data_IF_248027574796
#
_entry.id   IF_248027574796
#
_cell.length_a   1.000
_cell.length_b   1.000
_cell.length_c   1.000
_cell.angle_alpha   90.00
_cell.angle_beta   90.00
_cell.angle_gamma   90.00
#
_symmetry.space_group_name_H-M   'P 1'
#
loop_
_entity.id
_entity.type
_entity.pdbx_description
1 polymer ?
#
# COMPACT_ATOMS: atom_id res chain seq x y z
N UNK A 1 7.10 -4.30 20.29
CA UNK A 1 7.16 -4.50 18.58
C UNK A 1 6.59 -6.00 18.19
N UNK A 2 5.96 -6.14 17.47
CA UNK A 2 5.32 -7.36 16.83
C UNK A 2 5.07 -7.37 15.22
N UNK A 3 5.38 -8.43 14.69
CA UNK A 3 4.63 -8.06 13.20
C UNK A 3 2.71 -9.39 13.31
N UNK A 4 2.50 -8.15 12.85
CA UNK A 4 1.08 -8.03 12.73
C UNK A 4 0.38 -8.74 11.17
N UNK A 5 -0.93 -9.65 11.57
CA UNK A 5 -1.20 -9.89 10.29
C UNK A 5 -1.54 -9.43 9.31
N UNK A 6 -1.53 -9.67 7.86
CA UNK A 6 -1.75 -8.43 6.82
C UNK A 6 -3.32 -9.32 6.75
N UNK A 7 -4.01 -8.48 6.06
CA UNK A 7 -5.57 -8.39 6.14
C UNK A 7 -5.25 -8.40 4.54
N UNK A 8 -6.32 -9.61 3.69
CA UNK A 8 -6.06 -10.28 2.10
C UNK A 8 -7.98 -9.19 1.74
N UNK A 9 -7.54 -9.35 0.48
CA UNK A 9 -8.76 -8.60 -0.33
C UNK A 9 -9.92 -9.34 0.38
N UNK A 10 -11.19 -8.54 0.23
CA UNK A 10 -12.59 -9.10 1.47
C UNK A 10 -12.88 -8.60 2.29
N UNK A 11 -12.23 -7.99 2.95
CA UNK A 11 -11.94 -7.36 4.21
C UNK A 11 -12.72 -5.84 4.43
N UNK A 12 -13.71 -5.56 5.17
CA UNK A 12 -14.46 -4.58 4.33
C UNK A 12 -13.48 -2.64 5.06
N UNK A 13 -12.53 -3.20 5.64
CA UNK A 13 -11.25 -2.11 6.11
C UNK A 13 -10.60 -1.99 5.01
N UNK A 14 -10.41 -2.63 3.99
CA UNK A 14 -9.39 -3.01 2.68
C UNK A 14 -10.62 -1.70 2.12
N UNK A 15 -11.67 -1.81 1.58
CA UNK A 15 -12.84 -1.02 0.67
C UNK A 15 -14.07 0.02 1.23
N UNK A 16 -12.77 0.34 2.03
CA UNK A 16 -13.79 1.60 3.22
C UNK A 16 -12.77 2.91 3.61
N UNK A 17 -13.09 4.12 3.37
CA UNK A 17 -11.96 5.11 3.64
C UNK A 17 -11.55 5.22 4.75
N UNK A 18 -9.77 5.54 5.17
CA UNK A 18 -9.59 5.41 6.49
C UNK A 18 -9.76 6.28 7.16
N UNK A 19 -10.54 6.80 8.59
CA UNK A 19 -10.07 7.57 9.52
C UNK A 19 -9.20 8.73 9.34
N UNK A 20 -9.03 9.46 9.70
CA UNK A 20 -8.08 10.53 10.19
C UNK A 20 -7.22 10.50 11.75
N UNK A 21 -6.14 10.46 11.56
CA UNK A 21 -5.47 10.06 12.64
C UNK A 21 -5.37 11.64 13.28
N UNK A 22 -6.10 11.78 14.45
CA UNK A 22 -6.20 13.07 15.39
C UNK A 22 -5.24 13.19 16.29
N UNK A 23 -4.38 12.80 17.20
CA UNK A 23 -3.55 12.73 17.99
C UNK A 23 -2.56 11.53 17.88
N UNK A 24 -1.54 11.78 17.55
CA UNK A 24 -0.22 11.04 17.85
C UNK A 24 0.42 10.19 19.37
N UNK A 25 -0.37 9.58 19.94
CA UNK A 25 -0.16 9.03 21.19
C UNK A 25 1.03 7.88 20.92
N UNK A 26 1.57 6.73 22.44
CA UNK A 26 2.10 6.02 22.34
C UNK A 26 1.27 4.70 21.50
N UNK A 27 -0.04 4.82 21.44
CA UNK A 27 -0.95 4.03 20.34
C UNK A 27 -0.42 3.60 19.02
N UNK A 28 -0.08 5.18 18.34
CA UNK A 28 0.24 4.90 16.97
C UNK A 28 1.51 5.01 16.52
N UNK A 29 2.63 5.93 17.93
CA UNK A 29 3.44 5.21 17.79
C UNK A 29 4.16 3.63 17.96
N UNK A 30 3.20 2.71 18.37
CA UNK A 30 3.58 1.41 18.75
C UNK A 30 2.97 0.88 17.26
N UNK A 31 1.97 1.24 16.79
CA UNK A 31 1.01 0.49 15.10
C UNK A 31 2.32 1.00 14.41
N UNK A 32 2.56 2.25 14.45
CA UNK A 32 3.65 2.39 13.35
C UNK A 32 4.94 1.70 13.05
N UNK A 33 5.67 1.50 14.70
CA UNK A 33 6.73 0.49 14.45
C UNK A 33 6.44 -1.18 14.67
N UNK A 34 5.23 -1.25 14.89
CA UNK A 34 4.54 -2.47 14.61
C UNK A 34 4.54 -3.11 12.80
N UNK A 35 3.94 -1.96 12.23
CA UNK A 35 3.71 -1.74 10.87
C UNK A 35 5.16 -1.90 10.43
N UNK A 36 6.53 -1.31 10.66
CA UNK A 36 7.56 -1.41 9.84
C UNK A 36 8.31 -2.73 9.89
N UNK A 37 7.95 -3.25 11.19
CA UNK A 37 8.39 -4.84 11.25
C UNK A 37 7.43 -5.72 10.63
N UNK A 38 6.67 -5.78 10.55
CA UNK A 38 5.91 -6.27 9.10
C UNK A 38 6.24 -6.16 8.07
N UNK A 39 5.91 -5.05 7.43
CA UNK A 39 6.73 -4.59 6.12
C UNK A 39 7.67 -5.33 5.58
N UNK A 40 8.94 -5.28 6.83
CA UNK A 40 10.47 -5.65 6.92
C UNK A 40 9.71 -7.45 7.14
N UNK A 41 9.39 -7.45 7.52
CA UNK A 41 9.39 -9.15 7.64
C UNK A 41 8.39 -9.98 6.09
N UNK A 42 7.88 -9.05 5.54
CA UNK A 42 7.44 -9.14 4.31
C UNK A 42 7.70 -8.61 3.08
N UNK A 43 8.00 -9.31 1.61
CA UNK A 43 8.70 -8.58 0.62
C UNK A 43 7.70 -7.44 0.40
N UNK A 44 7.49 -6.59 1.40
CA UNK A 44 6.82 -4.90 0.68
C UNK A 44 7.80 -3.89 1.10
N UNK A 45 7.53 -2.64 -0.01
CA UNK A 45 7.88 -1.11 0.26
C UNK A 45 7.34 -0.71 0.82
N UNK A 46 6.30 -0.84 1.45
CA UNK A 46 4.89 -0.22 1.87
C UNK A 46 3.99 -0.86 3.05
N UNK A 47 3.29 -0.19 3.34
CA UNK A 47 2.21 -1.18 4.17
C UNK A 47 1.26 0.30 4.78
N UNK A 48 -0.23 0.01 4.61
CA UNK A 48 -1.24 1.21 4.78
C UNK A 48 -1.60 0.67 6.20
N UNK A 49 -2.15 1.31 6.97
CA UNK A 49 -3.20 0.80 8.70
C UNK A 49 -4.23 0.10 8.00
N UNK A 50 -5.19 0.00 7.12
CA UNK A 50 -6.22 -0.44 6.38
C UNK A 50 -5.07 -2.33 5.88
N UNK A 51 -3.92 -1.84 5.96
CA UNK A 51 -3.62 -3.54 5.73
C UNK A 51 -3.22 -4.32 6.72
N UNK A 52 -3.36 -3.84 8.05
CA UNK A 52 -3.20 -4.44 9.36
C UNK A 52 -4.16 -4.28 9.93
N UNK A 53 -5.40 -4.11 9.35
CA UNK A 53 -6.62 -4.06 9.98
C UNK A 53 -7.04 -2.77 10.72
N UNK A 54 -6.19 -1.85 10.27
CA UNK A 54 -6.55 -0.15 11.29
C UNK A 54 -6.87 0.08 10.53
N UNK A 55 -8.22 0.96 10.54
CA UNK A 55 -8.91 1.96 9.39
C UNK A 55 -8.14 3.42 10.13
N UNK A 56 -7.44 3.85 9.84
CA UNK A 56 -6.58 5.27 9.82
C UNK A 56 -5.68 5.14 8.70
N UNK A 57 -5.75 6.49 8.74
CA UNK A 57 -5.56 7.40 7.24
C UNK A 57 -3.38 7.16 7.96
N UNK A 58 -2.72 5.98 7.62
CA UNK A 58 -1.38 6.43 7.52
C UNK A 58 -0.35 5.27 6.80
N UNK A 59 0.56 5.11 6.60
CA UNK A 59 1.38 4.34 5.56
C UNK A 59 2.36 4.48 5.79
N UNK A 60 3.40 3.64 6.12
CA UNK A 60 4.99 3.11 6.37
C UNK A 60 5.49 3.15 5.19
N UNK A 61 6.74 3.57 4.63
CA UNK A 61 7.50 2.86 3.64
C UNK A 61 8.86 3.05 3.79
N UNK A 62 9.26 2.28 2.94
CA UNK A 62 10.80 1.70 3.12
C UNK A 62 11.17 1.44 1.38
N UNK A 63 12.16 2.37 0.98
CA UNK A 63 12.26 2.18 -0.35
C UNK A 63 14.11 2.77 -0.76
N UNK A 64 14.83 2.10 -1.37
CA UNK A 64 16.00 2.46 -1.63
C UNK A 64 16.41 2.88 -3.30
N UNK A 65 16.59 4.11 -3.97
CA UNK A 65 16.74 4.02 -4.83
C UNK A 65 17.74 3.69 -5.91
N UNK A 66 17.51 3.94 -7.22
CA UNK A 66 19.17 3.17 -8.05
C UNK A 66 19.65 4.01 -7.85
N UNK A 67 19.98 5.47 -7.29
CA UNK A 67 21.12 6.10 -6.95
C UNK A 67 21.99 5.89 -5.44
N UNK A 68 21.26 4.67 -4.57
CA UNK A 68 21.42 4.48 -3.01
C UNK A 68 20.58 5.12 -2.05
N UNK A 69 19.78 6.61 -2.56
CA UNK A 69 19.06 7.86 -1.16
C UNK A 69 17.93 6.32 -0.56
N UNK A 70 17.58 6.60 0.51
CA UNK A 70 17.03 5.32 1.53
C UNK A 70 15.92 6.32 1.64
N UNK A 71 14.79 6.42 1.04
CA UNK A 71 13.70 6.60 1.51
C UNK A 71 12.52 5.74 2.46
N UNK A 72 12.91 6.39 4.08
CA UNK A 72 11.91 5.63 4.88
C UNK A 72 11.37 6.35 5.81
N UNK A 73 10.14 6.25 6.06
CA UNK A 73 9.33 6.65 6.83
C UNK A 73 7.61 6.28 6.92
N UNK A 74 7.07 7.43 8.06
CA UNK A 74 5.07 7.55 7.99
C UNK A 74 4.99 8.33 7.46
N UNK A 75 4.00 8.46 6.94
CA UNK A 75 3.07 9.41 6.03
C UNK A 75 1.87 9.32 7.33
N UNK A 76 1.39 10.16 7.67
CA UNK A 76 0.27 10.89 8.48
C UNK A 76 -0.51 11.38 8.19
N UNK A 77 -1.83 11.33 7.94
CA UNK A 77 -2.76 11.78 7.17
C UNK A 77 -2.38 12.52 5.84
N UNK A 78 -1.79 11.51 4.79
CA UNK A 78 -1.29 12.11 3.65
C UNK A 78 -2.65 13.00 2.53
N UNK A 79 -1.83 13.83 2.07
CA UNK A 79 -2.47 14.11 0.73
C UNK A 79 -1.73 13.98 -0.53
N UNK A 80 -1.87 13.65 -1.61
CA UNK A 80 -1.59 13.53 -2.90
C UNK A 80 -1.51 14.08 -4.30
N UNK A 81 -1.25 14.98 -4.69
CA UNK A 81 -0.74 15.23 -5.95
C UNK A 81 -0.50 14.74 -6.72
N UNK A 82 -0.76 14.35 -7.88
CA UNK A 82 -0.47 13.53 -8.97
C UNK A 82 -0.20 14.32 -10.06
N UNK A 83 0.46 13.88 -10.92
CA UNK A 83 1.03 14.36 -12.69
C UNK A 83 -0.17 13.61 -13.60
N UNK A 84 -0.73 13.93 -14.72
CA UNK A 84 -2.01 13.31 -15.59
C UNK A 84 -0.67 11.76 -15.60
N UNK A 85 -1.93 11.20 -16.22
CA UNK A 85 -1.14 9.96 -16.63
C UNK A 85 -1.24 10.00 -18.03
N UNK A 86 -0.15 9.18 -18.06
CA UNK A 86 0.23 9.01 -19.83
C UNK A 86 -0.88 8.02 -20.13
N UNK A 87 -0.51 8.80 -21.81
CA UNK A 87 -1.82 7.96 -22.54
C UNK A 87 -0.93 6.63 -23.56
N UNK A 88 0.45 6.49 -23.36
CA UNK A 88 0.93 5.86 -24.03
C UNK A 88 0.65 4.36 -23.66
N UNK A 89 1.10 3.27 -24.36
CA UNK A 89 0.72 1.81 -24.55
C UNK A 89 1.15 1.44 -23.15
N UNK A 90 0.44 0.45 -22.17
CA UNK A 90 0.85 -0.08 -21.25
C UNK A 90 1.80 -1.12 -21.18
N UNK A 91 2.75 -0.48 -20.71
CA UNK A 91 4.10 -1.85 -20.40
C UNK A 91 3.73 -3.34 -19.33
N UNK A 92 3.92 -4.12 -20.02
CA UNK A 92 3.11 -5.13 -19.20
C UNK A 92 4.12 -5.90 -17.85
N UNK A 93 5.75 -5.42 -18.36
CA UNK A 93 6.35 -5.99 -17.36
C UNK A 93 7.17 -4.59 -16.41
N UNK A 94 7.07 -3.41 -16.75
CA UNK A 94 7.87 -2.35 -16.48
C UNK A 94 6.62 -1.80 -15.30
N UNK A 95 5.40 -2.27 -15.71
CA UNK A 95 4.45 -1.49 -14.92
C UNK A 95 3.53 -2.14 -13.92
N UNK A 96 4.52 -3.57 -13.80
CA UNK A 96 4.04 -4.47 -13.14
C UNK A 96 3.69 -4.49 -11.32
N UNK A 97 2.39 -4.11 -10.79
CA UNK A 97 2.65 -3.57 -9.30
C UNK A 97 1.46 -5.30 -9.07
N UNK A 98 1.71 -5.04 -7.66
CA UNK A 98 1.64 -6.34 -6.73
C UNK A 98 0.81 -5.58 -5.23
N UNK A 99 0.37 -6.68 -4.71
CA UNK A 99 0.03 -5.98 -2.92
C UNK A 99 -0.02 -6.81 -1.87
N UNK A 100 0.66 -6.94 -1.24
CA UNK A 100 0.22 -7.73 0.11
C UNK A 100 -1.26 -8.25 0.23
N UNK A 101 -1.76 -7.53 0.10
CA UNK A 101 -3.17 -7.87 0.51
C UNK A 101 -4.24 -8.75 -0.43
N UNK A 102 -3.17 -8.63 -1.54
CA UNK A 102 -3.69 -9.42 -2.86
C UNK A 102 -2.23 -10.67 -3.38
N UNK A 103 -2.06 -11.72 -2.53
CA UNK A 103 -0.74 -12.33 -2.02
C UNK A 103 -0.35 -12.43 -3.81
N UNK A 104 0.83 -12.79 -4.16
CA UNK A 104 1.33 -13.42 -5.35
C UNK A 104 1.07 -13.30 -6.83
N UNK A 105 0.01 -12.31 -6.54
CA UNK A 105 -0.95 -11.67 -7.83
C UNK A 105 -0.35 -10.09 -8.09
N UNK A 106 0.22 -9.99 -9.59
CA UNK A 106 0.63 -9.12 -9.94
C UNK A 106 0.35 -8.77 -11.54
N UNK A 107 0.05 -7.64 -11.69
CA UNK A 107 -0.87 -7.29 -12.95
C UNK A 107 -0.22 -5.57 -13.51
N UNK A 108 -0.12 -5.44 -14.72
CA UNK A 108 0.36 -3.95 -15.22
C UNK A 108 -0.79 -3.12 -14.76
N UNK A 109 -0.56 -1.96 -14.04
CA UNK A 109 -1.16 -0.94 -13.49
C UNK A 109 -0.50 0.41 -14.60
N UNK A 110 -0.85 1.47 -15.01
CA UNK A 110 -1.03 2.61 -14.99
C UNK A 110 -0.67 3.79 -13.96
N UNK A 111 0.24 4.73 -13.78
CA UNK A 111 0.29 5.36 -12.48
C UNK A 111 0.77 6.82 -13.14
N UNK A 112 0.70 7.56 -12.38
CA UNK A 112 1.31 8.82 -12.44
C UNK A 112 2.51 8.95 -12.51
N UNK A 113 3.75 9.46 -13.18
CA UNK A 113 5.11 9.04 -13.58
C UNK A 113 5.72 10.17 -12.10
N UNK A 114 4.58 10.67 -11.43
CA UNK A 114 5.13 11.81 -10.44
C UNK A 114 4.42 12.22 -9.46
N UNK A 115 4.54 12.52 -8.33
CA UNK A 115 2.83 12.55 -7.12
C UNK A 115 4.39 14.02 -6.21
N UNK A 116 3.73 14.53 -5.30
CA UNK A 116 3.79 15.47 -4.52
C UNK A 116 3.17 14.61 -3.27
N UNK A 117 3.76 13.93 -2.43
CA UNK A 117 3.21 13.78 -1.28
C UNK A 117 3.35 14.92 -0.21
N UNK A 118 2.00 15.35 0.70
CA UNK A 118 2.37 16.01 1.85
C UNK A 118 1.55 15.72 3.07
N UNK A 119 2.82 15.24 4.14
CA UNK A 119 2.08 14.45 5.66
C UNK A 119 2.51 15.03 6.94
N UNK A 120 1.91 14.40 7.77
CA UNK A 120 2.77 14.89 9.06
C UNK A 120 3.17 13.67 9.72
N UNK A 121 4.39 13.59 10.30
CA UNK A 121 5.19 12.79 11.03
C UNK A 121 4.75 12.23 12.43
N UNK A 122 5.53 11.40 13.30
CA UNK A 122 5.25 11.06 14.47
C UNK A 122 5.74 11.86 15.83
N UNK A 123 6.68 13.08 15.04
CA UNK A 123 6.39 14.24 15.83
C UNK A 123 5.89 15.65 16.09
N UNK A 124 4.97 15.41 14.61
CA UNK A 124 3.48 16.51 14.28
C UNK A 124 4.00 16.99 13.12
N UNK A 125 5.54 16.83 12.85
CA UNK A 125 6.10 18.01 11.61
C UNK A 125 5.37 17.48 10.01
N UNK A 126 4.94 18.93 9.75
CA UNK A 126 4.82 18.73 8.09
C UNK A 126 5.93 18.38 7.27
N UNK A 127 5.27 17.26 6.70
CA UNK A 127 7.02 17.56 5.46
C UNK A 127 6.44 17.23 3.91
N UNK A 128 6.88 17.36 2.94
CA UNK A 128 6.54 17.53 1.48
C UNK A 128 7.52 16.61 0.65
N UNK A 129 7.49 15.82 0.19
CA UNK A 129 8.51 14.62 -0.83
C UNK A 129 7.81 14.60 -2.29
N UNK A 130 8.65 15.47 -2.61
CA UNK A 130 8.43 15.35 -4.71
C UNK A 130 9.10 13.96 -4.95
N UNK A 131 8.07 12.92 -5.58
CA UNK A 131 8.44 11.73 -5.77
C UNK A 131 8.48 11.23 -7.49
N UNK A 132 9.45 10.32 -7.97
CA UNK A 132 9.10 10.11 -9.15
C UNK A 132 9.09 8.32 -9.52
N UNK A 133 8.79 7.75 -10.29
CA UNK A 133 9.32 6.87 -10.84
C UNK A 133 8.34 5.43 -9.77
N UNK A 134 9.41 4.88 -8.91
CA UNK A 134 8.72 3.82 -8.57
C UNK A 134 8.38 4.14 -7.16
N UNK A 135 9.15 5.34 -6.70
CA UNK A 135 8.70 6.02 -5.40
C UNK A 135 7.29 6.49 -5.39
N UNK A 136 6.95 6.99 -6.48
CA UNK A 136 5.70 8.03 -6.79
C UNK A 136 4.81 6.71 -6.76
N UNK A 137 4.94 5.53 -7.84
CA UNK A 137 4.22 4.68 -7.41
C UNK A 137 3.52 3.75 -6.00
N UNK A 138 4.73 3.84 -5.36
CA UNK A 138 4.68 3.44 -3.91
C UNK A 138 3.25 4.31 -3.06
N UNK A 139 4.16 5.47 -3.09
CA UNK A 139 2.98 6.43 -2.74
C UNK A 139 1.80 6.88 -3.28
N UNK A 140 1.13 6.08 -4.84
CA UNK A 140 -0.07 6.71 -5.06
C UNK A 140 -1.09 4.71 -4.62
N UNK A 141 0.06 3.90 -4.64
CA UNK A 141 -0.89 2.32 -3.85
C UNK A 141 -1.00 2.65 -2.47
N UNK A 142 -0.37 3.13 -1.57
CA UNK A 142 -0.41 3.17 -0.23
C UNK A 142 -1.27 4.42 -0.29
N UNK A 143 -1.75 5.42 -0.78
CA UNK A 143 -2.91 6.09 -0.57
C UNK A 143 -4.00 5.69 -1.09
N UNK A 144 -3.95 5.24 -2.17
CA UNK A 144 -5.21 4.31 -2.33
C UNK A 144 -5.89 3.10 -1.64
N UNK A 145 -4.77 2.94 -0.59
CA UNK A 145 -5.01 1.77 0.59
C UNK A 145 -5.96 2.60 1.82
N UNK A 146 -5.32 3.84 1.60
CA UNK A 146 -6.18 4.94 2.65
C UNK A 146 -7.73 5.37 1.93
N UNK A 147 -8.06 5.68 0.79
CA UNK A 147 -9.13 5.61 0.22
C UNK A 147 -10.12 4.18 -0.06
N UNK A 148 -9.70 3.12 0.83
CA UNK A 148 -10.36 2.14 0.49
C UNK A 148 -10.50 1.14 -0.92
N UNK A 149 -9.01 1.38 -1.91
CA UNK A 149 -9.39 1.05 -3.13
C UNK A 149 -7.99 0.47 -2.95
N UNK A 150 -8.37 -0.79 -3.79
CA UNK A 150 -7.18 -2.04 -3.76
C UNK A 150 -6.88 -1.20 -5.57
N UNK A 151 -5.16 -1.75 -5.78
CA UNK A 151 -4.88 -1.81 -7.29
C UNK A 151 -5.62 -2.32 -8.66
N UNK A 152 -6.04 -3.61 -7.72
CA UNK A 152 -6.84 -4.48 -8.60
C UNK A 152 -7.85 -4.08 -9.34
N UNK A 153 -8.68 -3.10 -8.27
CA UNK A 153 -9.76 -1.86 -8.15
C UNK A 153 -9.62 -0.92 -9.45
N UNK A 154 -8.34 -0.64 -9.81
CA UNK A 154 -8.01 -0.05 -10.86
C UNK A 154 -7.23 -0.82 -12.28
N UNK A 155 -7.35 -1.61 -12.38
CA UNK A 155 -7.32 -2.50 -13.47
C UNK A 155 -8.40 -2.41 -14.53
N UNK A 156 -7.94 -2.43 -15.76
CA UNK A 156 -8.60 -2.22 -17.28
C UNK A 156 -8.70 -3.58 -17.44
N UNK A 157 -9.56 -3.83 -18.48
CA UNK A 157 -9.61 -5.20 -19.29
C UNK A 157 -8.05 -5.47 -20.09
N UNK A 158 -7.41 -6.37 -20.21
CA UNK A 158 -7.80 -7.67 -19.67
C UNK A 158 -7.81 -8.09 -18.19
N UNK A 159 -6.98 -7.34 -17.48
CA UNK A 159 -6.36 -7.77 -16.65
C UNK A 159 -7.12 -7.30 -14.98
N UNK A 160 -8.07 -7.10 -15.26
CA UNK A 160 -9.43 -6.57 -13.87
C UNK A 160 -10.07 -8.36 -13.73
N UNK A 161 -10.28 -8.92 -14.80
CA UNK A 161 -10.89 -9.99 -15.19
C UNK A 161 -9.69 -11.01 -14.87
N UNK A 162 -8.29 -10.74 -14.90
CA UNK A 162 -7.41 -12.06 -14.56
C UNK A 162 -7.65 -11.77 -12.98
N UNK A 163 -7.31 -10.60 -12.60
CA UNK A 163 -7.50 -10.65 -10.94
C UNK A 163 -8.83 -11.13 -9.89
N UNK A 164 -9.91 -10.67 -10.82
CA UNK A 164 -11.09 -11.19 -10.30
C UNK A 164 -10.87 -12.64 -9.88
N UNK A 165 -10.67 -13.30 -11.45
CA UNK A 165 -10.38 -15.10 -11.09
C UNK A 165 -9.59 -15.52 -10.24
N UNK A 166 -8.41 -14.83 -9.89
CA UNK A 166 -7.14 -15.02 -9.34
C UNK A 166 -7.60 -15.20 -7.64
N UNK A 167 -8.55 -13.99 -7.16
CA UNK A 167 -9.26 -13.63 -6.31
C UNK A 167 -10.07 -14.83 -5.54
N UNK A 168 -11.13 -14.92 -6.73
CA UNK A 168 -12.00 -16.26 -6.57
C UNK A 168 -11.48 -17.83 -7.00
N UNK A 169 -10.30 -17.55 -7.51
CA UNK A 169 -9.64 -19.40 -7.75
C UNK A 169 -8.81 -19.32 -5.82
N UNK A 170 -8.26 -18.34 -4.93
CA UNK A 170 -7.86 -18.80 -3.96
C UNK A 170 -8.60 -18.69 -2.58
N UNK A 171 -10.30 -18.96 -2.78
CA UNK A 171 -11.26 -18.29 -1.96
C UNK A 171 -11.26 -17.22 -0.97
N UNK A 172 -10.61 -15.80 -1.46
CA UNK A 172 -10.38 -14.71 -1.29
C UNK A 172 -11.67 -13.69 -1.41
N UNK A 173 -11.64 -12.37 -1.07
CA UNK A 173 -13.22 -11.67 -1.30
C UNK A 173 -14.13 -11.79 -0.37
N UNK A 174 -13.91 -12.55 0.46
CA UNK A 174 -14.98 -12.19 2.08
C UNK A 174 -13.85 -12.33 3.07
N UNK A 175 -14.59 -11.52 4.33
CA UNK A 175 -14.22 -10.68 5.17
C UNK A 175 -13.33 -12.03 6.21
N UNK A 176 -12.24 -11.06 6.58
CA UNK A 176 -11.75 -12.53 8.29
C UNK A 176 -10.76 -13.21 7.31
N UNK A 177 -10.04 -12.90 5.96
CA UNK A 177 -8.93 -13.58 5.53
C UNK A 177 -7.52 -12.31 6.23
N UNK A 178 -6.42 -13.09 6.66
CA UNK A 178 -5.18 -12.61 6.88
C UNK A 178 -4.25 -13.73 6.57
N UNK A 179 -3.18 -13.31 6.26
CA UNK A 179 -2.06 -13.89 6.45
C UNK A 179 -0.79 -13.38 7.71
N UNK A 180 0.15 -14.23 8.14
CA UNK A 180 1.47 -13.60 8.98
C UNK A 180 2.49 -13.51 8.35
N UNK A 181 3.36 -12.24 8.08
CA UNK A 181 4.24 -12.53 7.61
C UNK A 181 5.67 -13.09 8.55
N UNK A 182 6.65 -13.99 7.95
CA UNK A 182 7.74 -15.14 8.35
C UNK A 182 7.00 -16.02 9.30
N UNK A 183 5.84 -15.97 9.23
CA UNK A 183 5.24 -17.59 9.60
C UNK A 183 4.60 -18.52 8.08
N UNK A 184 3.14 -17.72 7.71
CA UNK A 184 2.58 -17.78 6.42
C UNK A 184 3.15 -17.34 5.56
N UNK A 185 2.98 -18.41 4.37
CA UNK A 185 2.77 -18.56 2.75
C UNK A 185 2.32 -18.66 1.79
N UNK A 186 1.51 -17.32 1.88
CA UNK A 186 0.11 -17.34 1.24
C UNK A 186 0.63 -17.18 -0.88
N UNK A 187 1.66 -16.89 -0.83
CA UNK A 187 1.86 -17.37 -2.33
C UNK A 187 2.39 -18.79 -2.65
N UNK A 188 2.22 -19.90 -2.22
CA UNK A 188 2.39 -20.85 -1.97
C UNK A 188 1.35 -21.36 -2.58
#
# INVERSE_FOLDING_TARGET
MAVRPITITGDPVLHSPASDVTEVDDTIRTLVADMFETMDAAPGVGLAGPQVGVGLRLFVFSWTDDDGDDWRGVAINPTLWQSPLSIDPLDDDDESEGCLSVPGERFPLRRAESVILRATDLDGDEFEIEAHGWLARIFQHEFDHLDGVLYTDRLEHPFHKAATKAVKKAGWGSPGRTWLPGVDHPED
#
